data_IF_783061960724
#
_entry.id   IF_783061960724
#
_cell.length_a   1.000
_cell.length_b   1.000
_cell.length_c   1.000
_cell.angle_alpha   90.00
_cell.angle_beta   90.00
_cell.angle_gamma   90.00
#
_symmetry.space_group_name_H-M   'P 1'
#
loop_
_entity.id
_entity.type
_entity.pdbx_description
1 polymer ?
#
# COMPACT_ATOMS: atom_id res chain seq x y z
N UNK A 1 -12.47 -21.44 -14.39
CA UNK A 1 -11.79 -20.31 -14.17
C UNK A 1 -10.98 -20.01 -13.00
N UNK A 2 -10.06 -19.89 -12.40
CA UNK A 2 -10.05 -19.27 -11.13
C UNK A 2 -9.71 -18.16 -10.54
N UNK A 3 -10.53 -18.01 -9.37
CA UNK A 3 -10.45 -16.63 -8.77
C UNK A 3 -9.33 -16.48 -7.85
N UNK A 4 -8.99 -15.18 -7.63
CA UNK A 4 -7.80 -15.21 -6.38
C UNK A 4 -8.42 -14.24 -5.80
N UNK A 5 -8.25 -14.07 -4.31
CA UNK A 5 -8.72 -13.22 -3.65
C UNK A 5 -7.69 -13.10 -2.23
N UNK A 6 -7.45 -11.83 -1.79
CA UNK A 6 -6.45 -11.39 -0.81
C UNK A 6 -7.40 -10.56 0.09
N UNK A 7 -7.98 -10.52 1.40
CA UNK A 7 -9.11 -9.99 2.42
C UNK A 7 -8.10 -8.87 2.78
N UNK A 8 -7.00 -8.48 2.64
CA UNK A 8 -5.94 -7.48 3.31
C UNK A 8 -4.98 -6.70 2.57
N UNK A 9 -5.14 -5.75 1.84
CA UNK A 9 -4.34 -5.15 0.50
C UNK A 9 -3.88 -4.01 0.98
N UNK A 10 -2.53 -3.29 0.61
CA UNK A 10 -2.39 -2.10 0.82
C UNK A 10 -1.99 -1.38 -0.63
N UNK A 11 -2.77 -0.31 -0.73
CA UNK A 11 -2.37 0.69 -1.87
C UNK A 11 -1.61 1.82 -2.06
N UNK A 12 -0.82 2.07 -2.77
CA UNK A 12 -0.58 3.32 -2.76
C UNK A 12 0.24 3.96 -4.37
N UNK A 13 0.62 4.69 -4.63
CA UNK A 13 1.35 5.39 -6.05
C UNK A 13 2.58 5.82 -5.08
N UNK A 14 3.55 5.74 -6.60
CA UNK A 14 4.95 6.26 -6.76
C UNK A 14 5.14 7.55 -5.65
N UNK A 15 4.50 8.94 -5.92
CA UNK A 15 4.50 9.94 -5.61
C UNK A 15 3.94 9.86 -3.68
N UNK A 16 2.92 8.87 -3.69
CA UNK A 16 2.92 8.83 -2.21
C UNK A 16 3.73 7.94 -1.41
N UNK A 17 4.98 7.21 -1.92
CA UNK A 17 5.86 7.05 -1.00
C UNK A 17 7.12 7.67 -1.35
N UNK A 18 7.14 8.72 -2.20
CA UNK A 18 7.93 10.31 -2.52
C UNK A 18 8.06 10.84 -1.38
N UNK A 19 6.52 11.36 -0.73
CA UNK A 19 5.87 12.26 -0.02
C UNK A 19 6.14 11.44 1.49
N UNK A 20 5.76 10.26 1.81
CA UNK A 20 6.24 9.62 2.84
C UNK A 20 7.59 9.54 3.10
N UNK A 21 8.76 9.53 2.27
CA UNK A 21 9.93 9.58 2.32
C UNK A 21 10.32 11.18 2.72
N UNK A 22 9.81 11.76 1.93
CA UNK A 22 10.39 13.28 2.41
C UNK A 22 9.68 13.45 3.91
N UNK A 23 8.05 13.23 3.96
CA UNK A 23 8.16 13.47 5.64
C UNK A 23 9.08 12.66 6.37
N UNK A 24 9.38 11.29 6.51
CA UNK A 24 10.14 11.18 7.51
C UNK A 24 11.81 11.67 7.22
N UNK A 25 12.35 11.80 6.18
CA UNK A 25 13.32 12.46 5.84
C UNK A 25 13.33 14.20 7.05
N UNK A 26 12.40 14.97 6.69
CA UNK A 26 12.46 15.90 7.64
C UNK A 26 12.20 16.15 8.97
N UNK A 27 11.73 14.73 9.27
CA UNK A 27 11.42 14.46 10.95
C UNK A 27 12.32 13.10 11.24
N UNK A 28 13.59 13.95 11.87
CA UNK A 28 14.67 13.35 12.05
C UNK A 28 14.17 12.51 13.48
N UNK A 29 14.45 11.25 14.28
CA UNK A 29 14.34 10.60 15.10
C UNK A 29 14.05 11.31 16.35
N UNK A 30 14.75 12.38 16.40
CA UNK A 30 14.64 13.14 18.06
C UNK A 30 13.62 13.86 17.88
N UNK A 31 13.02 14.79 16.78
CA UNK A 31 11.80 15.43 16.64
C UNK A 31 10.78 14.53 16.83
N UNK A 32 10.82 13.51 16.71
CA UNK A 32 9.16 12.16 16.99
C UNK A 32 9.41 12.27 18.39
N UNK A 33 10.06 12.00 19.50
CA UNK A 33 10.91 12.37 20.54
C UNK A 33 9.90 13.35 21.43
N UNK A 34 9.93 14.52 21.07
CA UNK A 34 9.82 15.76 21.23
C UNK A 34 8.61 16.07 21.32
N UNK A 35 7.91 15.18 19.66
CA UNK A 35 6.47 15.46 19.23
C UNK A 35 6.54 16.64 18.52
N UNK A 36 7.56 16.83 17.76
CA UNK A 36 7.38 18.24 16.75
C UNK A 36 7.50 17.75 15.17
N UNK A 37 6.85 16.69 15.51
CA UNK A 37 6.24 16.32 14.23
C UNK A 37 5.54 17.24 12.98
N UNK A 38 6.20 17.37 11.62
CA UNK A 38 5.50 17.91 10.95
C UNK A 38 4.62 16.80 9.74
N UNK A 39 3.65 16.50 9.85
CA UNK A 39 3.10 15.48 9.12
C UNK A 39 2.18 16.39 8.56
N UNK A 40 1.48 16.76 7.36
CA UNK A 40 0.49 17.07 6.56
C UNK A 40 -0.75 16.68 7.18
N UNK A 41 -1.81 17.54 7.73
CA UNK A 41 -2.84 17.11 8.44
C UNK A 41 -3.93 16.00 7.74
N UNK A 42 -3.34 16.44 6.34
CA UNK A 42 -4.32 15.41 5.12
C UNK A 42 -3.72 14.27 5.07
N UNK A 43 -2.21 14.30 4.99
CA UNK A 43 -1.88 12.83 4.77
C UNK A 43 -2.11 11.64 5.50
N UNK A 44 -2.26 10.44 4.64
CA UNK A 44 -2.37 9.27 5.43
C UNK A 44 -1.16 8.61 6.82
N UNK A 45 -1.66 8.95 8.00
CA UNK A 45 -0.75 8.50 9.25
C UNK A 45 -1.77 7.79 10.21
N UNK A 46 -0.86 7.28 10.79
CA UNK A 46 -1.40 6.35 12.21
C UNK A 46 -0.33 7.01 13.39
N UNK A 47 -1.48 7.82 14.42
CA UNK A 47 -1.09 7.74 16.42
C UNK A 47 -0.86 6.61 16.70
N UNK A 48 0.24 5.65 17.35
CA UNK A 48 0.45 5.41 18.22
C UNK A 48 0.95 5.88 19.35
N UNK A 49 0.54 5.58 20.67
CA UNK A 49 0.89 6.39 21.91
C UNK A 49 1.11 7.77 21.69
N UNK A 50 2.38 8.41 21.84
CA UNK A 50 2.89 9.91 21.68
C UNK A 50 3.03 9.81 20.10
N UNK A 51 3.48 9.03 19.50
CA UNK A 51 3.74 9.28 18.50
C UNK A 51 3.00 9.11 17.08
N UNK A 52 2.89 9.91 15.75
CA UNK A 52 2.26 10.06 14.80
C UNK A 52 3.42 9.33 13.90
N UNK A 53 2.87 8.41 12.57
CA UNK A 53 3.74 7.92 11.62
C UNK A 53 3.17 7.91 10.36
N UNK A 54 3.99 8.20 9.71
CA UNK A 54 3.10 9.06 8.10
C UNK A 54 3.16 7.26 7.34
N UNK A 55 2.05 7.00 6.85
CA UNK A 55 1.54 5.47 6.70
C UNK A 55 2.36 5.56 4.78
N UNK A 56 2.91 4.25 4.63
CA UNK A 56 3.36 3.74 2.98
C UNK A 56 2.45 3.72 2.01
N UNK A 57 1.10 3.54 2.54
CA UNK A 57 -0.31 3.39 2.25
C UNK A 57 -1.29 4.39 2.41
N UNK A 58 -2.32 4.40 0.92
CA UNK A 58 -3.49 5.80 1.76
C UNK A 58 -4.62 4.72 1.40
N UNK A 59 -4.99 3.35 1.12
CA UNK A 59 -6.05 2.84 1.28
C UNK A 59 -5.19 1.48 1.57
N UNK A 60 -6.41 0.63 2.59
CA UNK A 60 -6.52 -0.53 2.60
C UNK A 60 -7.66 -1.76 2.53
N UNK A 61 -7.69 -2.60 1.83
CA UNK A 61 -9.30 -3.26 1.79
C UNK A 61 -8.60 -4.87 0.72
N UNK A 62 -9.95 -5.02 0.30
CA UNK A 62 -9.79 -6.66 -0.61
C UNK A 62 -9.09 -6.35 -1.98
N UNK A 63 -8.76 -7.18 -2.30
CA UNK A 63 -8.32 -7.44 -3.88
C UNK A 63 -9.20 -8.81 -4.29
N UNK A 64 -9.90 -9.02 -5.37
CA UNK A 64 -10.62 -10.16 -5.84
C UNK A 64 -10.18 -9.79 -7.24
N UNK A 65 -9.77 -11.30 -8.05
CA UNK A 65 -9.31 -11.29 -9.28
C UNK A 65 -10.17 -12.26 -10.16
N UNK A 66 -11.05 -11.43 -10.97
CA UNK A 66 -11.82 -12.32 -11.96
C UNK A 66 -11.68 -12.60 -12.91
N UNK A 67 -11.87 -13.13 -14.04
CA UNK A 67 -11.91 -13.75 -15.11
C UNK A 67 -12.10 -12.17 -15.96
N UNK A 68 -10.99 -11.29 -16.61
CA UNK A 68 -11.28 -9.87 -17.10
C UNK A 68 -10.61 -8.81 -16.25
N UNK A 69 -11.12 -8.54 -15.01
CA UNK A 69 -10.58 -7.68 -14.22
C UNK A 69 -9.71 -7.77 -12.57
N UNK A 70 -9.50 -7.06 -12.40
CA UNK A 70 -8.96 -7.05 -10.97
C UNK A 70 -9.92 -5.81 -10.48
N UNK A 71 -10.88 -6.29 -9.35
CA UNK A 71 -12.40 -5.59 -8.31
C UNK A 71 -10.63 -5.21 -6.78
N UNK A 72 -10.78 -3.91 -6.41
CA UNK A 72 -11.01 -3.33 -5.31
C UNK A 72 -11.64 -2.84 -4.62
N UNK A 73 -11.71 -3.20 -3.17
CA UNK A 73 -12.65 -2.88 -2.50
C UNK A 73 -11.80 -1.83 -1.17
N UNK A 74 -12.03 -1.02 -0.60
CA UNK A 74 -11.01 -0.37 0.59
C UNK A 74 -12.15 -0.73 1.45
N UNK A 75 -11.48 -1.24 2.86
CA UNK A 75 -12.21 -1.75 4.35
C UNK A 75 -12.13 -0.75 5.23
N UNK A 76 -13.23 -0.63 5.93
CA UNK A 76 -13.25 0.65 6.75
C UNK A 76 -12.13 -0.49 7.90
N UNK A 77 -11.02 0.41 8.32
CA UNK A 77 -9.72 -0.32 9.35
C UNK A 77 -10.61 -0.12 10.33
N UNK A 78 -11.33 -0.76 11.43
CA UNK A 78 -11.11 -1.08 12.65
C UNK A 78 -9.30 -0.49 13.67
N UNK A 79 -9.63 0.76 13.68
CA UNK A 79 -7.92 0.95 14.59
C UNK A 79 -7.43 -0.15 15.81
N UNK A 80 -6.29 -0.84 16.34
CA UNK A 80 -6.11 -1.11 17.70
C UNK A 80 -5.87 -0.90 18.36
N UNK A 81 -6.38 -1.00 19.77
CA UNK A 81 -6.37 -0.44 20.98
C UNK A 81 -4.85 0.69 21.05
N UNK A 82 -5.12 1.84 21.02
CA UNK A 82 -4.11 2.91 21.32
C UNK A 82 -3.84 2.92 19.58
N UNK A 83 -4.02 2.99 18.99
CA UNK A 83 -4.07 3.21 17.54
C UNK A 83 -5.34 4.09 17.28
N UNK A 84 -4.75 5.03 16.44
CA UNK A 84 -5.60 6.22 15.70
C UNK A 84 -5.42 6.47 14.17
N UNK A 85 -5.75 6.19 13.20
CA UNK A 85 -5.79 5.95 11.76
C UNK A 85 -6.35 7.46 11.63
N UNK A 86 -5.49 8.61 10.23
CA UNK A 86 -6.22 9.33 9.77
C UNK A 86 -5.79 9.42 8.14
N UNK A 87 -6.94 10.20 8.00
CA UNK A 87 -6.99 10.08 6.08
C UNK A 87 -6.42 8.87 5.40
N UNK A 88 -6.80 8.10 5.92
CA UNK A 88 -6.91 6.66 4.82
C UNK A 88 -8.21 6.55 4.05
N UNK A 89 -8.20 6.39 2.74
CA UNK A 89 -8.96 6.26 1.58
C UNK A 89 -10.10 5.00 1.90
N UNK A 90 -10.74 5.55 3.09
CA UNK A 90 -11.82 3.90 3.33
C UNK A 90 -13.03 3.65 2.34
N UNK A 91 -12.88 4.49 1.22
CA UNK A 91 -14.46 4.32 0.23
C UNK A 91 -13.89 4.21 -0.89
N UNK A 92 -12.47 4.18 -0.90
CA UNK A 92 -11.63 3.68 -2.31
C UNK A 92 -12.30 2.67 -2.91
N UNK A 93 -12.74 2.58 -4.02
CA UNK A 93 -12.99 1.39 -4.70
C UNK A 93 -13.21 1.22 -5.89
N UNK A 94 -12.44 0.71 -6.87
CA UNK A 94 -12.05 0.56 -7.91
C UNK A 94 -12.49 -0.88 -8.88
N UNK A 95 -12.48 -1.05 -10.26
CA UNK A 95 -12.31 -2.14 -10.91
C UNK A 95 -11.34 -1.74 -11.98
N UNK A 96 -9.96 -2.86 -11.98
CA UNK A 96 -8.96 -2.46 -13.03
C UNK A 96 -9.02 -3.46 -14.42
N UNK A 97 -9.73 -3.37 -15.58
CA UNK A 97 -9.75 -4.60 -16.55
C UNK A 97 -8.27 -4.77 -17.18
N UNK A 98 -8.03 -5.93 -17.17
CA UNK A 98 -6.78 -6.09 -17.48
C UNK A 98 -6.29 -6.23 -18.83
N UNK A 99 -7.37 -5.59 -19.67
CA UNK A 99 -7.09 -4.55 -21.20
C UNK A 99 -6.81 -3.54 -20.65
N UNK A 100 -6.83 -2.49 -20.04
CA UNK A 100 -6.47 -1.35 -19.73
C UNK A 100 -5.11 -1.46 -18.90
N UNK A 101 -4.18 -2.50 -18.47
CA UNK A 101 -2.90 -2.86 -17.76
C UNK A 101 -2.24 -2.94 -19.01
N UNK A 102 -1.26 -1.96 -18.68
CA UNK A 102 0.04 -1.94 -19.83
C UNK A 102 1.24 -3.14 -19.33
N UNK A 103 1.39 -2.94 -17.96
CA UNK A 103 2.65 -3.57 -17.79
C UNK A 103 2.54 -4.18 -16.23
N UNK A 104 2.30 -5.23 -15.56
CA UNK A 104 2.57 -5.42 -14.50
C UNK A 104 3.89 -5.93 -14.04
N UNK A 105 4.71 -5.79 -12.66
CA UNK A 105 6.27 -5.69 -12.31
C UNK A 105 6.25 -5.59 -10.77
N UNK A 106 6.98 -6.57 -10.02
CA UNK A 106 7.69 -6.02 -9.34
C UNK A 106 8.29 -4.67 -8.97
N UNK A 107 8.23 -3.77 -7.68
CA UNK A 107 8.40 -2.49 -7.33
C UNK A 107 9.40 -2.62 -6.08
N UNK A 108 10.64 -2.22 -5.93
CA UNK A 108 10.79 -1.60 -4.82
C UNK A 108 11.35 -0.41 -4.93
N UNK A 109 10.88 0.26 -3.53
CA UNK A 109 11.00 1.78 -3.51
C UNK A 109 12.79 1.99 -3.86
N UNK A 110 13.31 3.33 -4.40
CA UNK A 110 14.80 3.31 -4.33
C UNK A 110 15.47 4.27 -3.57
N UNK A 111 14.39 4.67 -2.62
CA UNK A 111 15.48 5.69 -1.51
C UNK A 111 14.34 5.61 -0.37
N UNK A 112 14.18 4.20 0.34
CA UNK A 112 13.53 4.58 1.36
C UNK A 112 13.61 4.69 2.65
N UNK A 113 13.12 5.72 3.49
CA UNK A 113 13.60 5.91 4.58
C UNK A 113 13.96 4.95 5.64
N UNK A 114 13.57 3.82 5.52
CA UNK A 114 13.84 2.77 6.45
C UNK A 114 14.07 1.34 5.59
N UNK A 115 15.10 0.74 5.38
CA UNK A 115 15.00 -0.47 4.80
C UNK A 115 14.09 -1.58 4.79
N UNK A 116 13.43 -1.63 6.46
CA UNK A 116 12.66 -2.74 6.92
C UNK A 116 10.89 -2.28 5.95
N UNK A 117 11.45 -1.14 5.51
CA UNK A 117 9.57 -0.80 5.12
C UNK A 117 9.67 -0.69 3.42
N UNK A 118 11.09 -1.02 2.64
CA UNK A 118 11.05 -1.49 1.13
C UNK A 118 10.29 -2.37 1.12
N UNK A 119 9.29 -2.58 1.16
CA UNK A 119 8.40 -4.00 0.64
C UNK A 119 8.61 -4.27 -0.65
N UNK A 120 7.83 -5.14 -1.14
CA UNK A 120 7.92 -5.70 -2.69
C UNK A 120 6.40 -4.98 -3.14
N UNK A 121 6.30 -4.13 -4.12
CA UNK A 121 5.06 -3.85 -3.96
C UNK A 121 4.76 -4.20 -5.90
N UNK A 122 3.28 -4.59 -6.09
CA UNK A 122 3.39 -5.06 -7.27
C UNK A 122 3.23 -3.64 -7.99
N UNK A 123 3.81 -3.30 -9.09
CA UNK A 123 3.25 -1.86 -9.84
C UNK A 123 2.72 -2.50 -11.10
N UNK A 124 1.24 -1.91 -11.02
CA UNK A 124 0.43 -2.00 -12.20
C UNK A 124 0.35 -0.71 -13.02
N UNK A 125 1.09 -0.78 -14.31
CA UNK A 125 1.26 0.49 -15.18
C UNK A 125 0.03 0.16 -15.55
N UNK A 126 -0.44 1.16 -15.82
CA UNK A 126 -1.79 1.75 -17.20
C UNK A 126 -1.65 2.22 -18.56
N UNK A 127 -2.09 1.46 -19.23
CA UNK A 127 -1.89 2.38 -20.89
C UNK A 127 -2.43 3.93 -20.91
N UNK A 128 -2.89 4.25 -20.20
CA UNK A 128 -2.83 6.18 -20.02
C UNK A 128 -1.85 6.20 -18.77
N UNK A 129 -0.86 5.58 -18.58
CA UNK A 129 0.24 6.18 -17.74
C UNK A 129 0.36 6.13 -16.56
N UNK A 130 -0.81 6.07 -16.32
CA UNK A 130 -1.07 6.01 -14.29
C UNK A 130 -0.69 4.82 -13.83
N UNK A 131 0.10 4.81 -12.76
CA UNK A 131 0.36 3.35 -12.01
C UNK A 131 -0.19 3.62 -10.61
N UNK A 132 -0.55 2.33 -9.99
CA UNK A 132 -0.95 1.71 -9.07
C UNK A 132 -0.15 0.51 -8.31
N UNK A 133 0.06 1.15 -6.86
CA UNK A 133 1.10 0.00 -6.29
C UNK A 133 0.59 -0.89 -5.25
N UNK A 134 0.25 -2.16 -5.29
CA UNK A 134 -0.04 -3.20 -4.38
C UNK A 134 0.70 -4.23 -3.99
N UNK A 135 0.32 -4.16 -2.80
CA UNK A 135 1.07 -4.93 -1.88
C UNK A 135 0.51 -5.79 -0.93
N UNK A 136 0.45 -6.97 -0.54
CA UNK A 136 -0.28 -7.61 1.16
C UNK A 136 -0.24 -7.24 1.90
N UNK A 137 -1.13 -6.86 2.73
CA UNK A 137 -0.79 -6.18 4.05
C UNK A 137 0.20 -6.80 5.20
N UNK A 138 1.33 -6.26 5.74
CA UNK A 138 2.11 -6.61 6.65
C UNK A 138 1.39 -6.65 7.81
N UNK A 139 1.08 -8.06 8.30
CA UNK A 139 1.04 -8.11 9.88
C UNK A 139 2.28 -8.16 10.75
N UNK A 140 2.25 -7.16 11.60
CA UNK A 140 3.41 -7.42 12.84
C UNK A 140 3.93 -9.05 12.54
N UNK A 141 4.81 -8.98 12.69
CA UNK A 141 5.14 -10.52 12.63
C UNK A 141 4.91 -12.01 11.51
N UNK A 142 4.28 -11.23 10.65
CA UNK A 142 3.83 -12.11 9.41
C UNK A 142 4.30 -11.72 8.27
N UNK A 143 5.86 -10.96 8.29
CA UNK A 143 6.28 -10.47 7.07
C UNK A 143 5.84 -11.38 5.96
N UNK A 144 6.82 -12.54 6.36
CA UNK A 144 7.18 -13.46 5.50
C UNK A 144 5.58 -14.28 4.39
N UNK A 145 4.49 -14.11 5.66
CA UNK A 145 3.15 -14.34 4.67
C UNK A 145 2.94 -13.24 3.65
N UNK A 146 2.63 -12.18 4.34
CA UNK A 146 2.81 -11.09 2.96
C UNK A 146 3.32 -10.90 2.17
N UNK A 147 4.97 -11.11 1.99
CA UNK A 147 5.40 -11.59 0.94
C UNK A 147 5.20 -12.63 0.00
N UNK A 148 4.91 -13.61 0.73
CA UNK A 148 4.10 -14.78 0.00
C UNK A 148 3.20 -14.46 -0.95
N UNK A 149 1.78 -13.79 0.01
CA UNK A 149 0.66 -13.71 -0.91
C UNK A 149 0.85 -12.48 -1.67
N UNK A 150 1.70 -11.05 -1.33
CA UNK A 150 2.17 -10.50 -2.83
C UNK A 150 2.90 -11.28 -3.87
N UNK A 151 3.89 -12.26 -3.69
CA UNK A 151 4.38 -12.74 -4.94
C UNK A 151 3.19 -14.02 -5.46
N UNK A 152 2.65 -14.42 -4.82
CA UNK A 152 1.27 -15.34 -5.44
C UNK A 152 0.51 -14.53 -6.00
N UNK A 153 0.30 -13.23 -5.60
CA UNK A 153 -0.79 -12.32 -6.41
C UNK A 153 0.16 -11.85 -7.51
N UNK A 154 1.25 -11.73 -7.41
CA UNK A 154 1.76 -10.83 -8.81
C UNK A 154 1.70 -12.44 -9.87
N UNK A 155 1.93 -13.31 -9.64
CA UNK A 155 1.99 -14.82 -10.33
C UNK A 155 0.88 -15.05 -11.14
N UNK A 156 -0.13 -14.49 -9.96
CA UNK A 156 -1.66 -14.85 -10.39
C UNK A 156 -1.89 -13.87 -11.48
N UNK A 157 -1.46 -12.49 -11.67
CA UNK A 157 -2.29 -11.87 -12.37
C UNK A 157 -0.91 -11.56 -13.62
N UNK A 158 0.03 -12.24 -13.54
CA UNK A 158 1.09 -12.15 -14.71
C UNK A 158 0.26 -13.27 -15.81
N UNK A 159 -0.45 -14.45 -15.39
CA UNK A 159 -1.69 -14.94 -16.32
C UNK A 159 -2.52 -14.43 -17.12
N UNK A 160 -2.89 -13.19 -16.75
CA UNK A 160 -4.15 -12.41 -17.81
C UNK A 160 -3.38 -11.38 -18.12
N UNK A 161 -1.98 -11.01 -18.30
CA UNK A 161 -1.68 -9.58 -18.79
C UNK A 161 -0.37 -10.07 -20.26
N UNK A 162 -1.00 -11.04 -20.42
CA UNK A 162 -0.06 -11.77 -21.58
C UNK A 162 -0.27 -11.67 -22.96
#
# INVERSE_FOLDING_TARGET
MNTFQLPEVWISSIEHLDKTTIINSENKWWKQIIGIQKIDPEFPQVKASAFTFPLVYFSIGEIKVIPEKLEYSAKIFEAKPNMQYKNIQNDLNFDLLFNQIDKISIYKYPKPYLEKFNYPWIKIRLKNGKTILISSAMKIGQIENGLKETTALYHFLQNYVA
#
